data_IF_555233854255
#
_entry.id   IF_555233854255
#
_cell.length_a   1.000
_cell.length_b   1.000
_cell.length_c   1.000
_cell.angle_alpha   90.00
_cell.angle_beta   90.00
_cell.angle_gamma   90.00
#
_symmetry.space_group_name_H-M   'P 1'
#
loop_
_entity.id
_entity.type
_entity.pdbx_description
1 polymer ?
#
# COMPACT_ATOMS: atom_id res chain seq x y z
N UNK A 1 -30.24 -41.50 -7.96
CA UNK A 1 -28.62 -41.27 -7.28
C UNK A 1 -28.73 -39.89 -5.89
N UNK A 2 -28.22 -40.78 -5.03
CA UNK A 2 -27.18 -40.74 -4.09
C UNK A 2 -26.95 -39.27 -3.76
N UNK A 3 -26.90 -38.26 -2.93
CA UNK A 3 -26.35 -38.42 -1.71
C UNK A 3 -26.36 -37.25 -0.44
N UNK A 4 -27.69 -37.26 0.44
CA UNK A 4 -28.08 -36.22 1.76
C UNK A 4 -26.56 -35.91 2.51
N UNK A 5 -26.15 -34.90 2.88
CA UNK A 5 -26.90 -34.12 4.19
C UNK A 5 -26.79 -32.69 4.31
N UNK A 6 -27.74 -32.16 5.53
CA UNK A 6 -28.05 -30.81 6.03
C UNK A 6 -26.99 -29.97 7.07
N UNK A 7 -26.94 -29.03 7.62
CA UNK A 7 -26.34 -27.99 8.09
C UNK A 7 -26.35 -28.38 9.71
N UNK A 8 -25.47 -28.36 10.70
CA UNK A 8 -25.83 -28.28 11.99
C UNK A 8 -25.78 -27.77 13.05
N UNK A 9 -26.35 -26.77 13.49
CA UNK A 9 -25.57 -25.58 14.45
C UNK A 9 -26.04 -26.31 16.26
N UNK A 10 -25.53 -26.26 17.13
CA UNK A 10 -25.96 -26.34 18.64
C UNK A 10 -25.05 -25.75 19.48
N UNK A 11 -26.16 -24.66 20.06
CA UNK A 11 -26.01 -23.94 21.42
C UNK A 11 -24.82 -24.19 22.60
N UNK A 12 -24.49 -23.50 23.06
CA UNK A 12 -24.08 -23.13 24.66
C UNK A 12 -24.61 -24.03 25.73
N UNK A 13 -24.64 -24.72 26.92
CA UNK A 13 -25.14 -24.29 28.25
C UNK A 13 -24.20 -24.04 29.37
N UNK A 14 -24.45 -23.51 30.31
CA UNK A 14 -23.99 -22.72 31.36
C UNK A 14 -23.57 -23.43 32.59
N UNK A 15 -23.07 -23.11 33.75
CA UNK A 15 -22.58 -23.37 35.01
C UNK A 15 -23.77 -23.41 35.70
N UNK A 16 -23.47 -24.46 36.85
CA UNK A 16 -23.89 -24.73 37.99
C UNK A 16 -23.70 -25.61 39.27
N UNK A 17 -23.06 -25.60 40.09
CA UNK A 17 -23.26 -25.73 41.74
C UNK A 17 -23.10 -27.67 42.07
N UNK A 18 -22.77 -28.03 43.50
CA UNK A 18 -22.29 -27.37 44.93
C UNK A 18 -22.40 -28.22 46.08
N UNK A 19 -21.29 -28.52 46.79
CA UNK A 19 -21.06 -28.77 48.18
C UNK A 19 -20.76 -30.24 48.74
N UNK A 20 -20.58 -29.58 49.64
CA UNK A 20 -19.97 -30.76 50.98
C UNK A 20 -18.90 -31.73 50.71
N UNK A 21 -17.73 -32.06 52.16
CA UNK A 21 -17.83 -32.01 53.51
C UNK A 21 -16.38 -32.32 54.07
N UNK A 22 -16.24 -31.38 55.35
CA UNK A 22 -15.39 -30.87 56.17
C UNK A 22 -14.72 -32.68 57.01
N UNK A 23 -13.07 -32.94 56.79
CA UNK A 23 -12.77 -33.07 57.97
C UNK A 23 -11.26 -33.04 58.41
N UNK A 24 -10.83 -32.69 59.75
CA UNK A 24 -9.52 -32.24 59.64
C UNK A 24 -8.40 -33.35 59.94
N UNK A 25 -7.16 -32.85 60.06
CA UNK A 25 -5.98 -33.61 60.61
C UNK A 25 -4.61 -33.26 59.92
N UNK A 26 -4.24 -32.47 61.65
CA UNK A 26 -3.05 -31.69 61.67
C UNK A 26 -1.68 -32.55 61.35
N UNK A 27 -0.71 -32.37 60.46
CA UNK A 27 1.03 -32.29 60.99
C UNK A 27 1.23 -31.01 60.34
N UNK A 28 2.82 -30.63 60.17
CA UNK A 28 3.77 -30.50 59.91
C UNK A 28 4.03 -29.27 59.19
N UNK A 29 4.83 -28.33 59.55
CA UNK A 29 5.38 -27.50 58.80
C UNK A 29 6.52 -27.98 57.96
N UNK A 30 6.28 -27.28 56.46
CA UNK A 30 7.16 -27.49 55.44
C UNK A 30 7.47 -26.31 54.84
N UNK A 31 8.19 -25.11 54.90
CA UNK A 31 8.15 -23.66 54.12
C UNK A 31 8.50 -24.56 52.60
N UNK A 32 7.45 -24.22 51.98
CA UNK A 32 7.65 -24.59 50.45
C UNK A 32 7.63 -22.74 50.04
N UNK A 33 8.55 -22.91 49.47
CA UNK A 33 9.04 -21.92 48.19
C UNK A 33 7.77 -22.47 47.18
N UNK A 34 7.06 -21.08 47.51
CA UNK A 34 5.74 -21.22 46.10
C UNK A 34 6.51 -20.65 45.13
N UNK A 35 6.92 -20.98 43.99
CA UNK A 35 7.19 -21.12 42.43
C UNK A 35 6.28 -20.42 42.29
N UNK A 36 5.93 -19.51 42.17
CA UNK A 36 4.96 -18.81 41.73
C UNK A 36 4.90 -19.29 39.88
N UNK A 37 3.93 -19.86 40.08
CA UNK A 37 3.78 -20.99 38.55
C UNK A 37 4.11 -19.36 37.19
N UNK A 38 4.98 -19.30 36.95
CA UNK A 38 5.40 -18.61 35.68
C UNK A 38 4.60 -18.81 34.94
N UNK A 39 3.46 -17.85 35.06
CA UNK A 39 2.59 -17.20 33.88
C UNK A 39 3.47 -17.37 32.33
N UNK A 40 3.44 -18.68 31.62
CA UNK A 40 3.90 -18.97 30.69
C UNK A 40 3.10 -18.01 29.63
N UNK A 41 3.94 -16.74 29.81
CA UNK A 41 3.74 -15.77 28.50
C UNK A 41 2.89 -16.50 27.48
N UNK A 42 1.63 -16.08 27.09
CA UNK A 42 1.71 -16.55 26.01
C UNK A 42 2.38 -15.92 24.78
N UNK A 43 2.71 -16.94 24.19
CA UNK A 43 3.68 -16.63 22.97
C UNK A 43 2.75 -15.57 21.49
N UNK A 44 3.08 -14.66 22.20
CA UNK A 44 1.97 -13.55 21.06
C UNK A 44 2.31 -14.17 19.64
N UNK A 45 1.21 -15.03 19.17
CA UNK A 45 1.28 -15.60 17.86
C UNK A 45 1.06 -14.74 16.66
N UNK A 46 1.43 -13.40 17.26
CA UNK A 46 0.85 -12.12 16.06
C UNK A 46 2.61 -12.14 15.38
N UNK A 47 1.97 -12.75 14.01
CA UNK A 47 3.08 -12.24 13.39
C UNK A 47 2.82 -10.95 12.95
N UNK A 48 4.42 -10.36 13.13
CA UNK A 48 4.64 -8.96 13.16
C UNK A 48 5.48 -9.02 11.92
N UNK A 49 5.82 -7.59 11.22
CA UNK A 49 7.13 -7.41 10.01
C UNK A 49 7.20 -5.62 9.73
N UNK A 50 8.01 -4.93 10.19
CA UNK A 50 8.04 -3.08 9.94
C UNK A 50 8.34 -3.28 8.60
N UNK A 51 8.00 -2.38 7.81
CA UNK A 51 7.95 -1.88 6.71
C UNK A 51 8.57 -0.44 7.14
N UNK A 52 9.69 -0.10 6.82
CA UNK A 52 10.61 1.33 7.38
C UNK A 52 11.06 2.33 5.43
N UNK A 53 10.07 3.30 5.35
CA UNK A 53 10.35 4.00 4.25
C UNK A 53 10.56 4.96 4.15
N UNK A 54 11.91 5.91 3.80
CA UNK A 54 12.08 7.58 3.97
C UNK A 54 11.93 7.58 5.77
N UNK A 55 12.58 6.75 6.65
CA UNK A 55 12.79 6.80 7.90
C UNK A 55 11.23 6.89 8.58
N UNK A 56 10.06 6.82 8.11
CA UNK A 56 8.92 5.82 8.57
C UNK A 56 8.89 4.24 8.65
N UNK A 57 8.47 4.37 10.05
CA UNK A 57 7.63 2.74 9.75
C UNK A 57 6.86 2.21 10.14
N UNK A 58 6.22 1.30 8.92
CA UNK A 58 4.75 1.10 9.08
C UNK A 58 5.00 -0.55 9.64
N UNK A 59 4.42 -0.82 10.42
CA UNK A 59 3.49 -2.33 10.79
C UNK A 59 3.14 -2.68 10.28
N UNK A 60 3.31 -3.95 9.67
CA UNK A 60 2.13 -4.91 9.04
C UNK A 60 2.31 -6.15 9.67
N UNK A 61 1.27 -6.46 10.48
CA UNK A 61 0.22 -7.46 11.18
C UNK A 61 -1.09 -8.16 10.63
N UNK A 62 -1.09 -9.48 11.43
CA UNK A 62 -2.45 -10.13 11.38
C UNK A 62 -3.60 -8.78 11.53
N UNK A 63 -4.85 -8.50 10.65
CA UNK A 63 -5.72 -7.78 10.89
C UNK A 63 -5.56 -6.17 10.78
N UNK A 64 -4.20 -5.62 10.44
CA UNK A 64 -4.24 -4.04 10.39
C UNK A 64 -4.67 -3.72 9.10
N UNK A 65 -5.10 -4.55 7.93
CA UNK A 65 -6.08 -4.07 6.75
C UNK A 65 -6.66 -5.11 6.70
N UNK A 66 -7.71 -5.19 5.98
CA UNK A 66 -8.71 -6.14 5.24
C UNK A 66 -7.76 -6.87 4.35
N UNK A 67 -7.54 -8.49 4.83
CA UNK A 67 -7.06 -9.26 3.86
C UNK A 67 -5.74 -9.31 4.79
N UNK A 68 -4.75 -8.93 5.51
CA UNK A 68 -4.16 -8.69 5.77
C UNK A 68 -4.17 -10.08 7.19
N UNK A 69 -3.08 -11.00 6.74
CA UNK A 69 -2.85 -12.17 7.47
C UNK A 69 -1.39 -13.54 7.54
N UNK A 70 -0.95 -13.92 8.18
CA UNK A 70 0.26 -14.68 8.92
C UNK A 70 1.01 -15.00 7.20
N UNK A 71 -0.60 -15.52 6.56
CA UNK A 71 0.30 -16.60 5.10
C UNK A 71 0.89 -15.67 3.68
N UNK A 72 0.51 -14.23 3.72
CA UNK A 72 0.61 -13.88 2.31
C UNK A 72 2.66 -13.91 2.29
N UNK A 73 2.69 -13.37 1.17
CA UNK A 73 4.55 -13.08 1.34
C UNK A 73 4.30 -11.47 1.81
N UNK A 74 6.04 -10.94 1.72
CA UNK A 74 6.38 -9.87 1.73
C UNK A 74 5.94 -8.83 0.66
N UNK A 75 5.45 -9.35 -0.66
CA UNK A 75 5.27 -8.33 -1.84
C UNK A 75 3.71 -8.14 -1.63
N UNK A 76 3.06 -9.60 -1.14
CA UNK A 76 1.74 -9.55 -0.94
C UNK A 76 1.09 -8.05 0.40
N UNK A 77 1.84 -8.19 1.36
CA UNK A 77 1.84 -7.40 2.43
C UNK A 77 2.08 -5.57 2.40
N UNK A 78 3.24 -5.72 1.42
CA UNK A 78 3.69 -4.63 0.52
C UNK A 78 2.40 -4.14 0.05
N UNK A 79 1.64 -4.48 -0.82
CA UNK A 79 0.33 -4.64 -1.75
C UNK A 79 -0.80 -4.05 -1.15
N UNK A 80 -1.00 -4.73 0.27
CA UNK A 80 -2.20 -4.53 1.00
C UNK A 80 -1.90 -2.89 2.06
N UNK A 81 -0.19 -2.77 2.33
CA UNK A 81 0.03 -1.43 2.60
C UNK A 81 -0.28 -0.55 2.02
N UNK A 82 0.06 -0.47 0.79
CA UNK A 82 -0.25 0.35 -0.27
C UNK A 82 0.00 1.86 0.03
N UNK A 83 -1.15 2.72 -0.01
CA UNK A 83 -0.29 4.24 0.09
C UNK A 83 -0.22 4.29 1.68
N UNK A 84 -0.15 3.34 2.39
CA UNK A 84 0.23 3.36 3.94
C UNK A 84 1.90 4.50 4.00
N UNK A 85 2.53 3.53 2.58
CA UNK A 85 4.06 3.23 2.62
C UNK A 85 4.43 5.10 2.38
N UNK A 86 5.36 5.72 3.34
CA UNK A 86 5.47 6.74 2.41
C UNK A 86 6.76 6.93 1.69
N UNK A 87 6.16 6.38 0.10
CA UNK A 87 7.42 6.71 -0.97
C UNK A 87 7.49 7.81 -1.49
N UNK A 88 8.84 8.65 -0.86
CA UNK A 88 9.09 9.94 -1.66
C UNK A 88 8.69 10.29 -3.36
N UNK A 89 8.34 11.21 -3.67
CA UNK A 89 7.68 11.28 -4.68
C UNK A 89 9.15 11.69 -6.05
N UNK A 90 9.12 10.71 -7.28
CA UNK A 90 9.81 10.65 -8.28
C UNK A 90 10.70 9.51 -7.51
N UNK A 91 10.16 8.65 -6.68
CA UNK A 91 10.63 7.12 -6.22
C UNK A 91 10.50 6.20 -6.64
N UNK A 92 11.08 4.56 -6.64
CA UNK A 92 10.33 3.85 -6.52
C UNK A 92 11.19 3.08 -5.24
N UNK A 93 10.22 1.95 -5.02
CA UNK A 93 10.91 1.07 -4.22
C UNK A 93 11.30 -0.16 -5.50
N UNK A 94 12.55 -0.36 -5.17
CA UNK A 94 13.14 -1.23 -5.75
C UNK A 94 13.45 -2.52 -5.19
N UNK A 95 14.25 -2.92 -3.92
CA UNK A 95 14.11 -3.74 -3.05
C UNK A 95 13.98 -3.87 -1.51
N UNK A 96 13.86 -4.57 -0.59
CA UNK A 96 13.78 -4.14 0.46
C UNK A 96 14.92 -5.15 1.13
N UNK A 97 15.41 -4.74 2.13
CA UNK A 97 16.60 -5.02 2.89
C UNK A 97 16.41 -5.41 4.47
N UNK A 98 16.76 -6.38 4.87
CA UNK A 98 17.34 -6.71 6.53
C UNK A 98 18.44 -7.07 6.74
N UNK A 99 19.39 -5.73 7.75
CA UNK A 99 20.55 -5.26 8.10
C UNK A 99 21.27 -5.02 6.87
N UNK A 100 20.68 -4.72 5.98
CA UNK A 100 21.94 -4.36 4.54
C UNK A 100 21.55 -5.72 3.36
N UNK A 101 20.90 -6.89 4.32
CA UNK A 101 20.90 -7.65 3.29
C UNK A 101 19.82 -7.95 2.44
N UNK A 102 19.75 -8.02 0.80
CA UNK A 102 18.47 -7.69 0.57
C UNK A 102 17.44 -9.39 0.68
N UNK A 103 16.61 -9.39 0.72
CA UNK A 103 15.05 -10.06 1.28
C UNK A 103 14.55 -10.56 -0.28
N UNK A 104 14.19 -12.06 -0.12
CA UNK A 104 13.17 -12.41 -1.12
C UNK A 104 11.72 -11.84 -0.85
N UNK A 105 11.34 -11.05 -1.38
CA UNK A 105 9.59 -10.67 -1.34
C UNK A 105 8.49 -11.92 -1.08
N UNK A 106 9.15 -13.20 -1.91
CA UNK A 106 8.48 -14.35 -1.65
C UNK A 106 8.33 -15.11 -0.49
N UNK A 107 9.03 -14.20 0.52
CA UNK A 107 8.78 -15.09 1.63
C UNK A 107 7.49 -14.83 2.31
N UNK A 108 7.20 -16.04 3.33
CA UNK A 108 6.35 -15.35 3.68
C UNK A 108 6.11 -14.76 5.18
N UNK A 109 5.10 -13.48 5.62
CA UNK A 109 5.88 -12.63 6.82
C UNK A 109 5.34 -13.63 7.98
N UNK A 110 4.98 -14.82 8.04
CA UNK A 110 5.15 -15.83 9.07
C UNK A 110 6.35 -16.59 9.18
N UNK A 111 7.46 -16.10 8.35
CA UNK A 111 8.95 -16.76 8.23
C UNK A 111 9.61 -16.06 9.75
N UNK A 112 10.14 -17.37 10.62
CA UNK A 112 10.81 -16.59 11.92
C UNK A 112 11.72 -15.53 11.76
N UNK A 113 12.60 -15.77 10.63
CA UNK A 113 13.86 -14.86 10.65
C UNK A 113 13.00 -13.48 10.13
N UNK A 114 11.64 -13.24 9.93
CA UNK A 114 11.29 -11.94 9.50
C UNK A 114 10.36 -11.45 10.79
N UNK A 115 9.88 -12.15 11.76
CA UNK A 115 9.32 -11.70 12.68
C UNK A 115 9.83 -10.52 13.65
N UNK A 116 9.17 -9.43 13.88
CA UNK A 116 9.38 -8.35 14.43
C UNK A 116 10.49 -7.22 13.93
N UNK A 117 11.04 -7.77 12.77
CA UNK A 117 11.92 -6.98 12.08
C UNK A 117 11.55 -5.95 11.45
N UNK A 118 12.62 -5.24 11.59
CA UNK A 118 12.52 -3.95 10.41
C UNK A 118 12.94 -4.22 8.97
N UNK A 119 12.10 -4.24 7.63
CA UNK A 119 12.56 -4.37 6.49
C UNK A 119 12.75 -2.43 5.90
N UNK A 120 14.00 -2.42 5.53
CA UNK A 120 14.61 -1.44 5.24
C UNK A 120 14.24 -0.90 3.82
N UNK A 121 13.23 -0.28 2.85
CA UNK A 121 13.38 0.03 1.41
C UNK A 121 14.45 0.66 1.32
N UNK A 122 15.12 -0.07 -0.08
CA UNK A 122 16.34 0.51 -0.59
C UNK A 122 15.54 1.47 -2.09
N UNK A 123 15.10 2.83 -2.10
CA UNK A 123 14.77 3.29 -3.76
C UNK A 123 15.75 3.77 -4.19
N UNK A 124 14.60 3.43 -5.71
CA UNK A 124 15.65 4.04 -7.16
C UNK A 124 14.96 5.35 -7.40
N UNK A 125 15.60 5.77 -8.23
CA UNK A 125 14.75 6.74 -9.49
C UNK A 125 13.73 6.31 -10.16
N UNK A 126 12.07 7.11 -9.84
CA UNK A 126 11.23 6.57 -10.81
C UNK A 126 11.17 7.10 -11.90
N UNK A 127 10.81 6.53 -13.11
CA UNK A 127 10.85 6.50 -14.78
C UNK A 127 10.34 8.30 -14.39
N UNK A 128 10.81 9.46 -15.05
CA UNK A 128 10.38 10.53 -15.25
C UNK A 128 9.62 10.33 -16.99
N UNK A 129 8.62 10.91 -16.62
CA UNK A 129 7.87 10.81 -17.80
C UNK A 129 8.15 11.83 -18.79
N UNK A 130 8.23 11.56 -20.37
CA UNK A 130 9.00 12.63 -21.10
C UNK A 130 8.40 13.98 -21.13
N UNK A 131 8.54 15.00 -21.44
CA UNK A 131 8.17 15.95 -21.69
C UNK A 131 8.51 16.99 -23.21
N UNK A 132 7.43 17.28 -23.62
CA UNK A 132 7.14 17.87 -25.05
C UNK A 132 7.02 19.34 -24.79
N UNK A 133 7.61 20.10 -25.63
CA UNK A 133 7.23 22.04 -25.86
C UNK A 133 5.96 21.62 -27.30
N UNK A 134 4.83 22.38 -26.46
CA UNK A 134 4.19 22.74 -28.08
C UNK A 134 3.99 23.85 -28.27
N UNK A 135 3.97 24.42 -29.42
CA UNK A 135 3.88 25.53 -30.26
C UNK A 135 3.03 25.81 -30.95
N UNK A 136 2.32 27.11 -30.52
CA UNK A 136 1.37 27.68 -30.82
C UNK A 136 1.18 28.97 -32.19
N UNK A 137 1.66 28.46 -33.36
CA UNK A 137 1.67 29.36 -34.40
C UNK A 137 0.41 29.31 -34.68
N UNK A 138 0.10 30.78 -35.09
CA UNK A 138 -1.03 32.17 -35.34
C UNK A 138 -1.01 31.99 -37.38
N UNK A 139 -0.11 31.41 -37.73
CA UNK A 139 0.24 31.17 -39.39
C UNK A 139 -0.61 31.82 -40.07
N UNK A 140 0.24 33.01 -39.70
CA UNK A 140 -0.40 34.53 -40.67
C UNK A 140 0.75 35.64 -40.29
N UNK A 141 1.12 36.89 -40.82
CA UNK A 141 2.22 37.74 -41.05
C UNK A 141 1.02 39.24 -40.59
N UNK A 142 1.44 40.35 -40.67
CA UNK A 142 2.25 40.24 -39.15
C UNK A 142 1.69 39.37 -37.91
N UNK A 143 2.17 38.47 -37.22
CA UNK A 143 1.53 38.04 -35.77
C UNK A 143 2.18 38.32 -34.79
N UNK A 144 1.61 38.13 -33.39
CA UNK A 144 2.25 37.84 -32.52
C UNK A 144 2.92 36.85 -32.12
N UNK A 145 4.09 37.47 -31.09
CA UNK A 145 4.84 35.60 -31.07
C UNK A 145 4.22 34.33 -30.59
N UNK A 146 4.89 33.43 -31.65
CA UNK A 146 4.29 32.11 -30.77
C UNK A 146 4.07 32.00 -28.97
N UNK A 147 3.38 31.25 -28.84
CA UNK A 147 3.13 30.98 -27.54
C UNK A 147 3.32 29.19 -27.43
N UNK A 148 4.07 29.08 -26.15
CA UNK A 148 4.69 27.79 -26.15
C UNK A 148 3.96 26.90 -24.56
N UNK A 149 3.80 25.35 -24.37
CA UNK A 149 2.77 25.07 -23.68
C UNK A 149 4.38 24.27 -22.97
N UNK A 150 4.69 23.84 -22.28
CA UNK A 150 4.78 21.86 -22.25
C UNK A 150 4.01 21.27 -21.25
N UNK A 151 4.49 20.07 -21.93
CA UNK A 151 3.50 18.95 -21.52
C UNK A 151 3.81 17.58 -21.18
N UNK A 152 3.95 16.67 -20.44
CA UNK A 152 4.20 15.56 -19.98
C UNK A 152 3.33 14.60 -21.08
N UNK A 153 4.29 13.78 -21.72
CA UNK A 153 3.85 12.60 -22.54
C UNK A 153 2.81 11.64 -21.93
N UNK A 154 1.42 11.88 -22.74
CA UNK A 154 0.15 11.01 -22.30
C UNK A 154 -0.71 12.18 -21.34
N UNK A 155 -0.29 13.24 -21.45
CA UNK A 155 -1.05 14.50 -20.77
C UNK A 155 -1.75 15.25 -21.70
N UNK A 156 -2.52 15.58 -21.93
CA UNK A 156 -3.20 16.87 -22.36
C UNK A 156 -2.70 18.43 -22.48
N UNK A 157 -2.56 19.50 -23.36
CA UNK A 157 -2.25 20.44 -23.42
C UNK A 157 -3.44 21.56 -23.25
N UNK A 158 -3.21 22.62 -22.13
CA UNK A 158 -4.29 22.94 -21.94
C UNK A 158 -4.56 23.90 -23.18
N UNK A 159 -5.74 24.25 -23.63
CA UNK A 159 -6.15 25.16 -24.56
C UNK A 159 -5.88 27.02 -24.11
N UNK A 160 -5.32 27.54 -25.06
CA UNK A 160 -4.79 29.04 -24.90
C UNK A 160 -5.99 29.45 -25.43
N UNK A 161 -5.90 31.11 -24.94
CA UNK A 161 -7.06 31.70 -24.94
C UNK A 161 -6.85 31.83 -26.43
N UNK A 162 -8.07 32.05 -27.10
CA UNK A 162 -8.72 32.04 -28.82
C UNK A 162 -7.55 33.57 -29.21
N UNK A 163 -7.00 33.49 -30.37
CA UNK A 163 -6.29 34.78 -30.76
C UNK A 163 -7.60 35.51 -31.69
N UNK A 164 -7.72 36.86 -31.62
CA UNK A 164 -7.99 37.81 -32.05
C UNK A 164 -7.46 38.55 -33.71
N UNK A 165 -7.69 38.38 -34.63
CA UNK A 165 -7.67 39.23 -35.96
C UNK A 165 -8.52 39.78 -36.18
N UNK A 166 -8.56 40.85 -36.54
CA UNK A 166 -9.39 42.32 -37.25
C UNK A 166 -9.86 41.40 -38.91
N UNK A 167 -11.24 41.78 -38.92
CA UNK A 167 -12.03 41.07 -39.57
C UNK A 167 -12.15 39.45 -39.98
N UNK A 168 -11.33 39.17 -39.35
CA UNK A 168 -11.30 37.55 -39.16
C UNK A 168 -12.18 36.50 -38.05
N UNK A 169 -12.88 35.63 -38.15
CA UNK A 169 -13.07 34.38 -37.02
C UNK A 169 -12.37 33.66 -36.97
N UNK A 170 -12.10 33.55 -35.81
CA UNK A 170 -11.20 32.06 -35.25
C UNK A 170 -11.94 30.44 -35.24
N UNK A 171 -11.46 29.86 -36.27
CA UNK A 171 -12.17 28.99 -36.67
C UNK A 171 -11.84 27.40 -35.74
N UNK A 172 -10.47 27.69 -34.89
CA UNK A 172 -10.16 26.44 -34.22
C UNK A 172 -8.78 26.19 -34.61
N UNK A 173 -8.31 25.03 -33.40
CA UNK A 173 -6.26 25.15 -33.67
C UNK A 173 -6.28 23.77 -34.71
N UNK A 174 -5.37 23.56 -35.16
CA UNK A 174 -4.98 22.55 -36.27
C UNK A 174 -3.89 22.44 -35.78
N UNK A 175 -3.30 20.85 -36.48
CA UNK A 175 -1.79 19.96 -36.37
C UNK A 175 -1.33 20.86 -37.66
N UNK A 176 -1.91 20.86 -38.87
CA UNK A 176 -1.37 21.10 -40.53
C UNK A 176 -1.58 22.88 -40.11
N UNK A 177 -0.88 23.74 -41.09
CA UNK A 177 -1.16 24.55 -41.80
C UNK A 177 -1.92 24.76 -42.82
N UNK A 178 -2.73 23.68 -43.68
CA UNK A 178 -3.75 23.89 -44.31
C UNK A 178 -4.75 23.93 -43.79
N UNK A 179 -4.85 23.69 -42.06
CA UNK A 179 -6.29 23.70 -41.53
C UNK A 179 -6.94 22.25 -41.63
N UNK A 180 -6.93 21.64 -41.90
CA UNK A 180 -7.38 20.14 -42.30
C UNK A 180 -7.76 19.35 -41.01
N UNK A 181 -6.38 19.09 -40.31
CA UNK A 181 -6.62 18.52 -38.93
C UNK A 181 -6.98 19.33 -37.83
N UNK A 182 -7.97 19.11 -36.97
CA UNK A 182 -8.37 20.15 -36.55
C UNK A 182 -8.15 19.24 -35.02
N UNK A 183 -7.29 20.06 -34.00
CA UNK A 183 -6.97 19.37 -32.73
C UNK A 183 -8.11 19.49 -31.73
N UNK A 184 -8.24 18.57 -31.16
CA UNK A 184 -9.26 18.60 -29.75
C UNK A 184 -8.17 18.43 -28.84
N UNK A 185 -8.54 19.46 -27.47
CA UNK A 185 -7.92 19.46 -26.23
C UNK A 185 -8.10 18.46 -25.44
N UNK A 186 -9.51 17.72 -25.61
CA UNK A 186 -10.15 17.12 -24.82
C UNK A 186 -9.71 15.62 -24.52
N UNK A 187 -8.42 15.38 -25.48
CA UNK A 187 -8.12 14.39 -25.74
C UNK A 187 -7.12 13.86 -25.93
#
# INVERSE_FOLDING_TARGET
MFVCWLPSMRKVPHMRNWKKQVLGGVCAAAMLVTLVPATAMAADTSCSVNFEVNDVVVEYADGVKPGATCDVTIAKAVDILGDTLSVPEGKDIDHWTLNGQKVNTGAKVSDPDLQNKTLVASLKDAPKPASFTVTFDLNYEPSADPWQANVESGKTVDKPTDPQREGYTFAGWTTDKEGKNKFDFAT
#
